data_IF_580648964027
#
_entry.id   IF_580648964027
#
_cell.length_a   1.000
_cell.length_b   1.000
_cell.length_c   1.000
_cell.angle_alpha   90.00
_cell.angle_beta   90.00
_cell.angle_gamma   90.00
#
_symmetry.space_group_name_H-M   'P 1'
#
loop_
_entity.id
_entity.type
_entity.pdbx_description
1 polymer ?
#
# COMPACT_ATOMS: atom_id res chain seq x y z
N UNK A 1 -9.05 -5.61 10.28
CA UNK A 1 -8.76 -5.81 11.65
C UNK A 1 -8.57 -7.05 11.80
N UNK A 2 -9.66 -8.20 12.06
CA UNK A 2 -9.64 -9.43 12.55
C UNK A 2 -8.50 -10.13 12.27
N UNK A 3 -8.21 -10.29 11.06
CA UNK A 3 -7.58 -11.63 10.30
C UNK A 3 -5.93 -10.63 10.93
N UNK A 4 -5.49 -9.34 11.13
CA UNK A 4 -4.79 -8.59 12.00
C UNK A 4 -4.23 -9.40 13.23
N UNK A 5 -4.93 -8.82 13.91
CA UNK A 5 -5.57 -9.20 15.57
C UNK A 5 -5.06 -10.27 15.30
N UNK A 6 -5.78 -11.57 15.13
CA UNK A 6 -5.03 -12.67 15.37
C UNK A 6 -3.96 -13.30 15.05
N UNK A 7 -3.35 -12.49 14.01
CA UNK A 7 -2.01 -13.06 13.55
C UNK A 7 -0.61 -12.09 14.73
N UNK A 8 -1.26 -11.38 14.90
CA UNK A 8 -0.35 -10.42 16.11
C UNK A 8 -0.50 -11.23 17.23
N UNK A 9 -1.52 -11.31 17.88
CA UNK A 9 -2.08 -11.06 19.22
C UNK A 9 -2.01 -12.73 19.47
N UNK A 10 -2.50 -13.68 18.43
CA UNK A 10 -2.47 -14.68 19.14
C UNK A 10 -1.12 -16.01 18.30
N UNK A 11 -0.98 -15.63 17.04
CA UNK A 11 -0.33 -16.37 16.86
C UNK A 11 1.13 -15.49 16.44
N UNK A 12 1.41 -14.30 17.55
CA UNK A 12 2.78 -13.50 17.39
C UNK A 12 3.71 -13.89 16.16
N UNK A 13 2.93 -13.93 14.89
CA UNK A 13 4.07 -13.26 14.13
C UNK A 13 5.19 -12.04 13.69
N UNK A 14 5.90 -12.30 13.71
CA UNK A 14 6.82 -11.04 13.36
C UNK A 14 7.53 -10.09 12.45
N UNK A 15 6.49 -10.74 11.15
CA UNK A 15 6.60 -10.02 10.20
C UNK A 15 5.48 -9.65 9.39
N UNK A 16 4.55 -8.43 8.85
CA UNK A 16 3.84 -8.10 7.96
C UNK A 16 4.27 -7.58 6.76
N UNK A 17 3.93 -8.03 5.52
CA UNK A 17 4.25 -8.11 4.48
C UNK A 17 3.05 -7.53 3.66
N UNK A 18 3.15 -6.05 3.66
CA UNK A 18 1.87 -5.38 1.89
C UNK A 18 2.45 -5.35 1.02
N UNK A 19 1.73 -6.44 -0.02
CA UNK A 19 2.87 -6.60 -1.14
C UNK A 19 1.89 -5.34 -2.57
N UNK A 20 1.87 -4.78 -3.17
CA UNK A 20 1.44 -4.17 -4.37
C UNK A 20 2.08 -4.94 -5.59
N UNK A 21 1.64 -5.08 -6.89
CA UNK A 21 2.27 -5.33 -8.12
C UNK A 21 2.01 -4.72 -9.60
N UNK A 22 2.75 -5.19 -10.22
CA UNK A 22 2.45 -4.40 -11.71
C UNK A 22 1.02 -4.45 -11.92
N UNK A 23 0.74 -3.53 -13.20
CA UNK A 23 -0.71 -3.89 -13.56
C UNK A 23 -1.81 -3.80 -12.67
N UNK A 24 -1.89 -3.33 -11.51
CA UNK A 24 -2.90 -3.32 -10.62
C UNK A 24 -4.24 -2.98 -11.35
N UNK A 25 -5.58 -4.14 -11.79
CA UNK A 25 -6.52 -3.48 -11.78
C UNK A 25 -7.17 -2.57 -10.91
N UNK A 26 -7.24 -2.70 -10.23
CA UNK A 26 -7.83 -2.02 -8.76
C UNK A 26 -7.16 -0.64 -8.97
N UNK A 27 -5.92 -0.54 -8.95
CA UNK A 27 -5.36 1.11 -8.56
C UNK A 27 -5.63 1.81 -10.25
N UNK A 28 -5.56 0.78 -11.29
CA UNK A 28 -5.94 1.45 -12.30
C UNK A 28 -7.87 1.85 -12.45
N UNK A 29 -8.47 1.10 -12.09
CA UNK A 29 -9.78 1.62 -11.79
C UNK A 29 -9.77 2.69 -10.82
N UNK A 30 -8.88 3.05 -9.55
CA UNK A 30 -9.14 3.81 -8.63
C UNK A 30 -8.53 5.12 -9.45
N UNK A 31 -7.27 5.17 -10.34
CA UNK A 31 -7.04 6.06 -10.73
C UNK A 31 -7.81 6.68 -12.13
N UNK A 32 -8.65 6.26 -12.14
CA UNK A 32 -9.61 6.44 -13.51
C UNK A 32 -10.72 7.15 -13.16
N UNK A 33 -11.04 6.87 -11.34
CA UNK A 33 -12.39 7.92 -10.93
C UNK A 33 -12.00 9.17 -11.15
N UNK A 34 -13.29 9.54 -11.80
CA UNK A 34 -13.30 10.46 -11.93
C UNK A 34 -13.66 11.93 -10.63
N UNK A 35 -12.89 13.14 -10.64
CA UNK A 35 -13.03 13.50 -9.39
C UNK A 35 -14.95 14.49 -9.22
N UNK A 36 -15.63 14.00 -9.99
CA UNK A 36 -16.77 14.32 -9.91
C UNK A 36 -18.22 13.86 -9.18
N UNK A 37 -17.27 12.85 -8.48
CA UNK A 37 -18.20 11.69 -7.63
C UNK A 37 -19.15 10.77 -8.23
N UNK A 38 -19.03 10.42 -9.44
CA UNK A 38 -19.67 9.35 -10.58
C UNK A 38 -19.09 8.51 -9.89
N UNK A 39 -20.38 7.30 -9.56
CA UNK A 39 -19.92 5.80 -9.46
C UNK A 39 -20.85 4.89 -10.39
N UNK A 40 -20.48 4.10 -11.15
CA UNK A 40 -20.14 3.49 -12.16
C UNK A 40 -20.40 1.56 -11.69
N UNK A 41 -20.23 1.14 -10.40
CA UNK A 41 -19.83 -0.10 -9.69
C UNK A 41 -20.44 0.63 -8.16
N UNK A 42 -20.72 -1.21 -7.77
CA UNK A 42 -21.92 -1.34 -6.77
C UNK A 42 -21.07 -1.07 -5.70
N UNK A 43 -19.74 -1.84 -5.69
CA UNK A 43 -18.59 -1.91 -4.64
C UNK A 43 -17.28 -1.50 -4.30
N UNK A 44 -16.85 -1.48 -6.21
CA UNK A 44 -15.25 -1.78 -6.26
C UNK A 44 -14.61 -0.02 -6.00
N UNK A 45 -15.55 1.05 -6.10
CA UNK A 45 -14.88 2.00 -6.18
C UNK A 45 -14.69 2.52 -4.61
N UNK A 46 -16.12 2.06 -4.30
CA UNK A 46 -15.66 2.35 -2.89
C UNK A 46 -15.22 1.73 -2.28
N UNK A 47 -14.70 0.41 -2.15
CA UNK A 47 -13.71 -0.51 -1.80
C UNK A 47 -12.28 0.22 -1.86
N UNK A 48 -11.77 0.44 -3.24
CA UNK A 48 -10.42 1.11 -3.64
C UNK A 48 -10.34 2.72 -3.41
N UNK A 49 -11.37 3.23 -2.46
CA UNK A 49 -11.05 4.82 -2.32
C UNK A 49 -10.59 4.97 -0.88
N UNK A 50 -10.14 3.61 -0.19
CA UNK A 50 -9.05 3.37 0.91
C UNK A 50 -7.69 3.92 0.56
N UNK A 51 -7.47 4.12 -0.50
CA UNK A 51 -6.15 4.43 -1.13
C UNK A 51 -6.35 5.92 -1.94
N UNK A 52 -7.06 6.76 -1.28
CA UNK A 52 -7.62 8.02 -2.14
C UNK A 52 -6.30 9.15 -1.60
N UNK A 53 -5.84 8.93 -0.34
CA UNK A 53 -4.82 9.51 -0.42
C UNK A 53 -3.28 9.81 -0.84
N UNK A 54 -2.96 8.26 -1.75
CA UNK A 54 -2.15 8.16 -2.08
C UNK A 54 -2.61 8.51 -3.96
N UNK A 55 -4.08 8.35 -4.33
CA UNK A 55 -4.13 9.03 -5.56
C UNK A 55 -4.19 10.12 -5.45
N UNK A 56 -4.32 10.93 -4.00
CA UNK A 56 -4.53 12.45 -4.37
C UNK A 56 -3.07 13.42 -4.38
N UNK A 57 -1.97 12.18 -3.65
CA UNK A 57 -0.46 12.76 -3.39
C UNK A 57 -0.07 12.58 -5.24
N UNK A 58 -0.17 11.14 -5.66
CA UNK A 58 0.73 11.07 -7.36
C UNK A 58 -0.26 11.99 -8.00
N UNK A 59 -1.35 12.59 -8.39
CA UNK A 59 -1.55 13.42 -9.22
C UNK A 59 -1.63 15.09 -9.00
N UNK A 60 -1.16 15.00 -7.47
CA UNK A 60 0.09 16.67 -7.12
C UNK A 60 1.36 16.52 -7.73
N UNK A 61 1.61 15.11 -7.52
CA UNK A 61 3.13 15.72 -7.32
C UNK A 61 4.29 14.77 -8.88
N UNK A 62 2.82 13.73 -9.77
CA UNK A 62 3.44 13.78 -10.91
C UNK A 62 2.16 13.57 -12.19
N UNK A 63 1.36 14.39 -12.04
CA UNK A 63 0.47 14.40 -12.91
C UNK A 63 0.83 15.42 -14.10
N UNK A 64 2.52 15.02 -14.14
CA UNK A 64 2.91 15.59 -15.92
C UNK A 64 3.33 14.28 -16.37
N UNK A 65 2.73 12.98 -15.69
CA UNK A 65 3.28 11.14 -16.04
C UNK A 65 2.30 11.22 -16.95
N UNK A 66 2.60 10.17 -17.78
CA UNK A 66 1.38 9.46 -18.38
C UNK A 66 0.96 8.68 -17.51
N UNK A 67 -0.37 8.18 -17.61
CA UNK A 67 -1.55 7.35 -16.79
C UNK A 67 -0.77 6.13 -16.31
N UNK A 68 -0.23 5.28 -17.11
CA UNK A 68 0.21 4.26 -16.67
C UNK A 68 1.44 4.58 -15.90
N UNK A 69 2.38 5.30 -15.80
CA UNK A 69 3.66 5.63 -15.10
C UNK A 69 2.28 5.96 -13.92
N UNK A 70 1.94 7.15 -13.77
CA UNK A 70 1.16 7.31 -12.93
C UNK A 70 0.30 6.16 -12.04
N UNK A 71 -0.23 5.20 -12.44
CA UNK A 71 -0.60 4.14 -11.96
C UNK A 71 0.97 2.64 -11.50
N UNK A 72 2.00 3.01 -11.98
CA UNK A 72 3.42 1.73 -11.46
C UNK A 72 3.61 2.71 -10.58
N UNK A 73 3.08 4.41 -9.73
CA UNK A 73 3.93 5.29 -8.62
C UNK A 73 2.30 4.67 -7.36
N UNK A 74 1.54 4.44 -8.16
CA UNK A 74 -0.03 4.39 -7.20
C UNK A 74 0.44 3.56 -6.28
N UNK A 75 1.01 2.20 -6.93
CA UNK A 75 0.84 0.82 -6.90
C UNK A 75 1.81 0.96 -5.69
N UNK A 76 3.02 1.27 -5.40
CA UNK A 76 3.88 2.06 -4.53
C UNK A 76 3.13 2.84 -3.00
N UNK A 77 2.95 3.61 -3.89
CA UNK A 77 1.93 4.80 -2.56
C UNK A 77 0.95 3.68 -2.12
N UNK A 78 0.02 3.27 -2.83
CA UNK A 78 -1.09 2.33 -1.94
C UNK A 78 -0.77 1.50 -1.20
N UNK A 79 0.68 0.70 -1.04
CA UNK A 79 1.11 0.02 -0.11
C UNK A 79 1.91 0.52 1.24
N UNK A 80 2.32 1.95 0.96
CA UNK A 80 2.47 2.98 1.84
C UNK A 80 1.36 3.32 2.32
N UNK A 81 0.40 3.73 2.13
CA UNK A 81 -0.59 3.82 2.59
C UNK A 81 -1.46 2.39 3.84
N UNK A 82 -1.33 1.65 2.91
CA UNK A 82 -1.90 0.53 4.03
C UNK A 82 -1.02 0.40 4.98
N UNK A 83 0.43 0.60 5.23
CA UNK A 83 1.25 0.25 6.05
C UNK A 83 1.15 1.18 6.69
N UNK A 84 0.58 2.84 6.38
CA UNK A 84 0.25 3.33 7.22
C UNK A 84 -0.97 2.97 8.15
N UNK A 85 -1.72 2.76 7.62
CA UNK A 85 -3.45 2.54 7.97
C UNK A 85 -3.11 1.15 9.48
N UNK A 86 -1.71 0.50 8.50
CA UNK A 86 -1.81 -0.80 9.97
C UNK A 86 -1.29 -0.28 11.23
N UNK A 87 -0.97 0.87 11.19
CA UNK A 87 -0.13 1.94 12.23
C UNK A 87 -1.50 2.44 13.00
N UNK A 88 -2.52 2.54 12.65
CA UNK A 88 -4.07 3.03 13.46
C UNK A 88 -4.29 1.53 14.23
N UNK A 89 -4.01 0.93 14.32
CA UNK A 89 -4.46 -0.27 15.06
C UNK A 89 -3.61 -0.27 16.43
N UNK A 90 -3.98 -0.12 17.47
CA UNK A 90 -3.09 0.05 18.48
C UNK A 90 -2.06 -1.56 18.65
N UNK A 91 -2.60 -2.36 18.54
CA UNK A 91 -2.05 -3.67 18.83
C UNK A 91 -0.93 -3.82 17.58
N UNK A 92 -1.05 -3.35 16.39
CA UNK A 92 0.20 -3.23 15.56
C UNK A 92 1.28 -2.29 16.33
N UNK A 93 0.80 -1.01 16.66
CA UNK A 93 1.83 0.08 17.10
C UNK A 93 2.58 -0.82 18.11
N UNK A 94 2.00 -0.84 19.11
CA UNK A 94 2.20 -1.72 20.36
C UNK A 94 3.36 -2.55 19.95
N UNK A 95 3.28 -3.60 18.74
CA UNK A 95 4.11 -4.78 18.68
C UNK A 95 5.73 -4.42 17.81
N UNK A 96 5.52 -3.11 16.98
CA UNK A 96 6.16 -2.47 16.09
C UNK A 96 7.42 -1.63 17.16
N UNK A 97 6.90 -1.19 18.52
CA UNK A 97 7.35 -0.35 19.05
C UNK A 97 8.39 -1.08 20.17
N UNK A 98 7.63 -2.58 20.62
CA UNK A 98 8.47 -3.75 20.70
C UNK A 98 9.28 -3.87 20.66
N UNK A 99 9.32 -3.63 19.07
CA UNK A 99 10.84 -4.79 18.18
C UNK A 99 10.13 -6.06 18.08
N UNK A 100 8.85 -6.40 18.63
CA UNK A 100 8.57 -7.86 17.98
C UNK A 100 7.82 -8.29 16.78
N UNK A 101 7.49 -7.10 15.81
CA UNK A 101 6.77 -6.55 14.53
C UNK A 101 7.65 -5.97 13.70
N UNK A 102 7.81 -6.19 12.65
CA UNK A 102 8.46 -5.75 11.02
C UNK A 102 7.32 -5.35 10.27
N UNK A 103 6.94 -4.34 9.98
CA UNK A 103 6.09 -4.49 8.60
C UNK A 103 6.92 -3.95 7.58
N UNK A 104 6.65 -4.25 6.71
CA UNK A 104 7.30 -4.05 4.89
C UNK A 104 6.44 -4.17 4.17
N UNK A 105 6.93 -3.18 3.34
CA UNK A 105 6.61 -3.14 2.05
C UNK A 105 7.26 -3.53 0.94
N UNK A 106 6.36 -4.40 -0.16
CA UNK A 106 6.90 -5.00 -1.06
C UNK A 106 5.97 -4.65 -2.60
N UNK A 107 6.77 -4.69 -4.11
CA UNK A 107 6.18 -4.69 -5.26
C UNK A 107 6.58 -5.49 -6.35
N UNK A 108 5.84 -6.19 -6.40
CA UNK A 108 6.12 -7.67 -7.20
C UNK A 108 5.72 -6.83 -8.75
N UNK A 109 7.09 -7.01 -9.73
CA UNK A 109 6.87 -6.61 -11.17
C UNK A 109 6.85 -7.68 -11.89
N UNK A 110 5.43 -8.54 -12.33
CA UNK A 110 5.16 -9.49 -13.30
C UNK A 110 5.95 -9.20 -14.51
N UNK A 111 5.98 -8.06 -14.92
CA UNK A 111 6.04 -7.68 -16.75
C UNK A 111 7.68 -8.16 -16.40
N UNK A 112 7.96 -7.49 -15.66
CA UNK A 112 9.85 -7.70 -16.20
C UNK A 112 10.58 -8.68 -15.06
N UNK A 113 9.73 -9.34 -13.78
CA UNK A 113 10.10 -10.53 -13.51
C UNK A 113 11.10 -10.00 -11.89
N UNK A 114 10.81 -8.64 -11.85
CA UNK A 114 11.33 -8.43 -10.38
C UNK A 114 10.95 -7.86 -9.19
N UNK A 115 11.24 -7.96 -8.05
CA UNK A 115 10.41 -7.11 -7.09
C UNK A 115 11.20 -6.56 -5.74
N UNK A 116 11.05 -5.81 -5.74
CA UNK A 116 11.01 -4.53 -4.41
C UNK A 116 10.34 -4.46 -3.14
N UNK A 117 11.22 -4.66 -2.12
CA UNK A 117 11.29 -4.55 -1.12
C UNK A 117 11.71 -3.90 -0.12
N UNK A 118 11.09 -3.40 1.15
CA UNK A 118 11.54 -1.66 1.84
C UNK A 118 10.83 -2.03 3.06
N UNK A 119 11.22 -1.51 3.97
CA UNK A 119 11.26 -1.58 5.30
C UNK A 119 10.27 -0.16 5.88
N UNK A 120 9.38 0.03 6.98
CA UNK A 120 8.83 1.00 7.31
C UNK A 120 9.63 0.74 8.77
N UNK A 121 10.81 1.71 9.02
CA UNK A 121 11.21 2.11 10.33
C UNK A 121 10.23 3.24 11.21
N UNK A 122 9.88 3.56 12.18
CA UNK A 122 9.18 4.70 12.58
C UNK A 122 10.13 5.99 12.72
N UNK A 123 10.73 5.87 11.74
CA UNK A 123 12.17 7.15 11.94
C UNK A 123 13.08 7.12 10.72
N UNK A 124 12.33 6.42 9.71
CA UNK A 124 12.97 6.23 7.70
C UNK A 124 12.34 5.16 6.94
N UNK A 125 12.01 6.06 5.94
CA UNK A 125 11.89 5.33 4.59
C UNK A 125 13.30 4.82 4.36
N UNK A 126 13.36 3.25 4.61
CA UNK A 126 14.83 2.72 4.04
C UNK A 126 14.64 1.37 2.65
N UNK A 127 15.38 2.14 1.60
CA UNK A 127 15.13 1.15 0.70
C UNK A 127 16.38 0.09 0.55
N UNK A 128 15.90 -1.15 1.08
CA UNK A 128 16.46 -2.22 0.62
C UNK A 128 16.42 -2.55 -0.80
N UNK A 129 18.09 -2.96 -1.41
CA UNK A 129 17.83 -2.61 -2.51
C UNK A 129 17.50 -3.99 -3.14
N UNK A 130 17.55 -4.30 -4.42
CA UNK A 130 16.40 -5.20 -5.58
C UNK A 130 17.61 -6.89 -5.34
N UNK A 131 16.60 -7.86 -4.72
CA UNK A 131 17.39 -9.16 -5.41
C UNK A 131 17.36 -9.41 -6.79
#
# INVERSE_FOLDING_TARGET
>A
GASIEYAIVHLKVENILVMGHSCCGGIKGLMSIPDDGSIDSDFIEEWVKICSISKAKVKREHGDKDFTEQCTILEKEAVNESLANLLTYPFVREAVMNKSLALKGGHYDFVNGSFELWDIDEFNISHSGSL
#
